data_IF_504602060871
#
_entry.id   IF_504602060871
#
_cell.length_a   1.000
_cell.length_b   1.000
_cell.length_c   1.000
_cell.angle_alpha   90.00
_cell.angle_beta   90.00
_cell.angle_gamma   90.00
#
_symmetry.space_group_name_H-M   'P 1'
#
loop_
_entity.id
_entity.type
_entity.pdbx_description
1 polymer ?
#
# COMPACT_ATOMS: atom_id res chain seq x y z
N UNK A 1 -23.59 -11.65 -1.32
CA UNK A 1 -23.09 -11.81 -2.48
C UNK A 1 -23.47 -10.44 -3.31
N UNK A 2 -22.47 -9.70 -4.36
CA UNK A 2 -22.74 -8.74 -4.66
C UNK A 2 -24.25 -9.01 -6.07
N UNK A 3 -24.58 -7.16 -6.15
CA UNK A 3 -25.70 -7.44 -7.60
C UNK A 3 -24.95 -7.32 -9.07
N UNK A 4 -23.86 -6.87 -8.89
CA UNK A 4 -23.35 -6.56 -9.63
C UNK A 4 -21.64 -6.43 -9.31
N UNK A 5 -20.81 -6.64 -10.50
CA UNK A 5 -19.00 -6.44 -10.11
C UNK A 5 -18.95 -5.68 -11.83
N UNK A 6 -18.21 -4.46 -11.25
CA UNK A 6 -17.83 -3.59 -11.96
C UNK A 6 -16.13 -3.44 -12.03
N UNK A 7 -15.76 -3.44 -13.34
CA UNK A 7 -13.96 -3.45 -13.55
C UNK A 7 -14.01 -2.05 -14.35
N UNK A 8 -13.49 -0.97 -13.53
CA UNK A 8 -13.21 0.38 -13.89
C UNK A 8 -11.79 0.31 -14.58
N UNK A 9 -11.96 1.09 -16.34
CA UNK A 9 -10.47 0.94 -17.13
C UNK A 9 -10.06 2.63 -16.64
N UNK A 10 -11.00 3.97 -16.22
CA UNK A 10 -10.02 4.90 -15.32
C UNK A 10 -11.31 5.10 -14.45
N UNK A 11 -10.81 6.69 -13.81
CA UNK A 11 -11.10 7.06 -13.26
C UNK A 11 -12.14 8.01 -13.27
N UNK A 12 -12.42 8.55 -14.73
CA UNK A 12 -14.06 8.84 -14.63
C UNK A 12 -14.65 8.05 -14.33
N UNK A 13 -15.07 6.25 -14.62
CA UNK A 13 -15.60 5.81 -14.59
C UNK A 13 -16.14 5.09 -13.22
N UNK A 14 -15.24 5.80 -12.24
CA UNK A 14 -15.03 5.03 -10.83
C UNK A 14 -15.99 6.66 -10.09
N UNK A 15 -15.47 7.66 -10.77
CA UNK A 15 -16.44 9.16 -10.45
C UNK A 15 -17.97 8.52 -10.31
N UNK A 16 -18.12 7.98 -11.85
CA UNK A 16 -19.68 7.68 -12.35
C UNK A 16 -20.59 7.33 -11.46
N UNK A 17 -19.67 6.10 -11.35
CA UNK A 17 -20.52 4.74 -10.10
C UNK A 17 -20.72 5.22 -8.53
N UNK A 18 -19.77 6.26 -8.39
CA UNK A 18 -19.50 6.64 -7.31
C UNK A 18 -20.75 7.90 -6.91
N UNK A 19 -21.15 8.92 -8.11
CA UNK A 19 -22.26 9.54 -7.73
C UNK A 19 -23.65 9.15 -8.00
N UNK A 20 -23.65 8.05 -8.85
CA UNK A 20 -24.58 6.86 -9.11
C UNK A 20 -24.93 6.00 -8.22
N UNK A 21 -24.21 5.97 -7.47
CA UNK A 21 -24.77 5.22 -6.04
C UNK A 21 -24.84 5.56 -4.79
N UNK A 22 -24.05 6.90 -4.60
CA UNK A 22 -24.40 7.41 -3.67
C UNK A 22 -25.92 8.41 -3.65
N UNK A 23 -26.38 8.95 -4.99
CA UNK A 23 -28.13 9.07 -5.36
C UNK A 23 -28.97 8.13 -5.64
N UNK A 24 -28.50 6.81 -5.46
CA UNK A 24 -29.18 5.96 -5.17
C UNK A 24 -29.50 5.08 -4.31
N UNK A 25 -28.22 5.40 -3.09
CA UNK A 25 -27.97 4.81 -2.39
C UNK A 25 -27.83 2.99 -2.44
N UNK A 26 -27.03 2.93 -3.11
CA UNK A 26 -26.69 1.78 -3.73
C UNK A 26 -25.21 1.46 -2.96
N UNK A 27 -24.99 0.65 -2.11
CA UNK A 27 -23.73 0.10 -1.18
C UNK A 27 -22.28 -0.11 -2.47
N UNK A 28 -21.02 0.51 -2.28
CA UNK A 28 -19.86 0.05 -3.16
C UNK A 28 -18.96 -0.58 -2.06
N UNK A 29 -18.30 -1.76 -2.36
CA UNK A 29 -17.62 -2.71 -1.78
C UNK A 29 -15.98 -2.50 -2.63
N UNK A 30 -15.22 -1.84 -2.68
CA UNK A 30 -14.09 -2.17 -3.54
C UNK A 30 -13.53 -2.96 -3.41
N UNK A 31 -12.64 -3.89 -4.39
CA UNK A 31 -12.33 -4.92 -4.12
C UNK A 31 -10.88 -4.40 -5.01
N UNK A 32 -9.38 -5.36 -4.12
CA UNK A 32 -8.51 -5.20 -4.19
C UNK A 32 -7.83 -6.77 -4.54
N UNK A 33 -7.18 -6.79 -3.55
CA UNK A 33 -6.91 -8.53 -3.47
C UNK A 33 -7.69 -9.32 -2.71
N UNK A 34 -8.46 -8.58 -1.61
CA UNK A 34 -9.46 -9.72 -1.19
C UNK A 34 -9.13 -10.26 -0.13
N UNK A 35 -7.66 -9.77 0.64
CA UNK A 35 -7.13 -10.20 1.45
C UNK A 35 -7.62 -9.48 2.87
N UNK A 36 -8.47 -8.46 3.02
CA UNK A 36 -8.42 -7.90 3.92
C UNK A 36 -9.28 -9.00 5.23
N UNK A 37 -8.60 -8.70 6.40
CA UNK A 37 -8.94 -9.94 8.18
C UNK A 37 -9.95 -9.67 8.13
N UNK A 38 -10.66 -8.66 8.30
CA UNK A 38 -11.92 -7.63 8.62
C UNK A 38 -13.03 -7.99 7.58
N UNK A 39 -12.65 -8.66 6.22
CA UNK A 39 -13.90 -9.00 5.56
C UNK A 39 -14.42 -7.76 5.19
N UNK A 40 -14.39 -6.71 4.91
CA UNK A 40 -14.93 -5.33 4.50
C UNK A 40 -15.30 -5.14 2.76
N UNK A 41 -14.60 -6.45 2.19
CA UNK A 41 -14.70 -6.25 0.49
C UNK A 41 -15.93 -7.53 0.20
N UNK A 42 -16.86 -7.69 1.48
CA UNK A 42 -17.88 -8.67 1.44
C UNK A 42 -18.95 -7.65 1.72
N UNK A 43 -19.67 -8.17 0.23
CA UNK A 43 -21.43 -7.76 0.17
C UNK A 43 -22.14 -8.10 0.48
N UNK A 44 -22.64 -7.77 1.84
CA UNK A 44 -23.43 -8.47 3.21
C UNK A 44 -24.62 -7.80 2.67
N UNK A 45 -24.60 -6.76 2.19
CA UNK A 45 -26.45 -6.03 1.62
C UNK A 45 -26.23 -6.12 -0.06
N UNK A 46 -26.06 -6.97 -0.58
CA UNK A 46 -25.95 -6.72 -2.23
C UNK A 46 -25.01 -5.40 -2.82
N UNK A 47 -25.34 -4.88 -3.28
CA UNK A 47 -24.63 -3.73 -4.12
C UNK A 47 -23.46 -3.95 -5.14
N UNK A 48 -22.97 -3.32 -5.55
CA UNK A 48 -21.78 -3.25 -6.23
C UNK A 48 -20.50 -3.76 -5.61
N UNK A 49 -19.86 -4.66 -6.60
CA UNK A 49 -18.44 -5.07 -5.92
C UNK A 49 -17.43 -4.07 -7.03
N UNK A 50 -16.85 -3.18 -6.67
CA UNK A 50 -16.12 -2.91 -7.82
C UNK A 50 -14.73 -2.94 -7.84
N UNK A 51 -14.19 -3.85 -8.85
CA UNK A 51 -13.09 -4.98 -8.83
C UNK A 51 -11.60 -3.91 -9.61
N UNK A 52 -10.88 -3.41 -8.64
CA UNK A 52 -9.96 -2.65 -9.38
C UNK A 52 -8.86 -3.11 -9.40
N UNK A 53 -8.31 -4.62 -9.34
CA UNK A 53 -7.45 -5.09 -9.58
C UNK A 53 -7.15 -5.77 -11.21
N UNK A 54 -8.31 -5.37 -12.14
CA UNK A 54 -8.36 -6.26 -13.49
C UNK A 54 -7.97 -5.41 -14.40
N UNK A 55 -8.37 -4.11 -14.22
CA UNK A 55 -8.14 -3.22 -15.43
C UNK A 55 -7.14 -1.93 -14.64
N UNK A 56 -7.87 -1.27 -13.24
CA UNK A 56 -7.42 -0.06 -12.82
C UNK A 56 -5.88 -0.31 -12.01
N UNK A 57 -5.02 -0.74 -12.49
CA UNK A 57 -3.60 -1.11 -12.07
C UNK A 57 -2.47 -0.15 -12.79
N UNK A 58 -2.64 0.46 -13.47
CA UNK A 58 -1.27 1.34 -14.28
C UNK A 58 -0.38 2.17 -13.37
N UNK A 59 0.92 2.17 -14.14
CA UNK A 59 1.52 3.30 -13.54
C UNK A 59 1.10 4.32 -14.34
N UNK A 60 1.35 5.94 -14.14
CA UNK A 60 0.91 7.01 -13.87
C UNK A 60 2.10 7.85 -14.00
N UNK A 61 3.37 7.79 -13.46
CA UNK A 61 4.55 8.49 -13.50
C UNK A 61 5.83 7.87 -12.61
N UNK A 62 6.56 7.96 -12.86
CA UNK A 62 8.01 8.10 -11.98
C UNK A 62 8.78 8.96 -12.07
N UNK A 63 9.37 8.70 -10.45
CA UNK A 63 10.71 10.22 -10.66
C UNK A 63 11.78 9.42 -9.93
N UNK A 64 12.68 9.70 -10.64
CA UNK A 64 14.20 8.98 -9.94
C UNK A 64 14.53 10.14 -9.56
N UNK A 65 14.60 11.41 -9.71
CA UNK A 65 15.42 12.72 -8.96
C UNK A 65 14.17 12.44 -7.25
N UNK A 66 13.07 12.73 -7.46
CA UNK A 66 11.94 12.88 -6.00
C UNK A 66 12.08 11.00 -5.51
N UNK A 67 12.86 9.82 -6.16
CA UNK A 67 12.50 8.91 -5.57
C UNK A 67 10.97 8.26 -5.24
N UNK A 68 9.93 8.58 -6.18
CA UNK A 68 8.90 8.82 -6.55
C UNK A 68 8.08 7.96 -7.28
N UNK A 69 7.26 6.80 -6.95
CA UNK A 69 6.31 6.49 -8.24
C UNK A 69 4.39 6.62 -7.74
N UNK A 70 3.54 6.87 -8.94
CA UNK A 70 2.69 7.04 -9.02
C UNK A 70 1.76 6.12 -9.69
N UNK A 71 0.63 5.17 -8.94
CA UNK A 71 0.52 3.89 -9.50
C UNK A 71 -1.43 4.29 -9.32
N UNK A 72 -2.12 3.21 -9.98
CA UNK A 72 -3.54 3.09 -9.45
C UNK A 72 -3.91 2.22 -8.84
N UNK A 73 -4.69 2.63 -7.71
CA UNK A 73 -5.03 1.71 -6.75
C UNK A 73 -5.17 0.15 -6.71
N UNK A 74 -5.53 -0.21 -7.98
CA UNK A 74 -5.28 -1.58 -8.43
C UNK A 74 -4.21 -2.55 -8.25
N UNK A 75 -3.27 -1.64 -8.52
CA UNK A 75 -1.73 -2.75 -8.80
C UNK A 75 -1.57 -3.52 -7.70
N UNK A 76 -1.26 -4.84 -8.08
CA UNK A 76 -0.88 -6.01 -7.07
C UNK A 76 0.82 -5.26 -6.86
N UNK A 77 1.16 -6.05 -5.16
CA UNK A 77 2.50 -5.85 -4.63
C UNK A 77 3.60 -6.38 -5.99
N UNK A 78 3.63 -7.86 -6.16
CA UNK A 78 4.70 -8.48 -7.30
C UNK A 78 4.76 -7.71 -8.57
N UNK A 79 3.22 -7.11 -8.69
CA UNK A 79 3.44 -5.87 -10.27
C UNK A 79 4.31 -4.40 -9.71
N UNK A 80 3.69 -3.68 -8.71
CA UNK A 80 5.06 -2.88 -8.58
C UNK A 80 6.19 -3.36 -8.18
N UNK A 81 6.35 -4.25 -7.30
CA UNK A 81 8.09 -4.16 -7.25
C UNK A 81 8.55 -4.76 -8.57
N UNK A 82 8.37 -5.82 -9.82
CA UNK A 82 8.65 -5.83 -10.86
C UNK A 82 8.83 -4.65 -11.56
N UNK A 83 7.89 -3.55 -11.84
CA UNK A 83 7.94 -2.18 -12.08
C UNK A 83 9.31 -1.72 -11.54
N UNK A 84 9.36 -1.37 -10.39
CA UNK A 84 10.26 -0.61 -9.64
C UNK A 84 11.84 -1.16 -10.31
N UNK A 85 11.91 -2.83 -9.68
CA UNK A 85 13.19 -3.84 -10.33
C UNK A 85 14.02 -3.41 -11.98
N UNK A 86 12.77 -3.75 -12.52
CA UNK A 86 12.99 -3.17 -14.39
C UNK A 86 12.83 -1.14 -14.30
N UNK A 87 13.26 -0.94 -13.56
CA UNK A 87 13.17 0.79 -13.51
C UNK A 87 14.31 1.85 -14.49
N UNK A 88 15.27 1.05 -14.54
CA UNK A 88 16.33 1.06 -15.77
C UNK A 88 15.96 1.01 -17.06
N UNK A 89 15.05 -0.09 -17.27
CA UNK A 89 14.27 -0.28 -18.64
C UNK A 89 13.15 0.09 -18.85
N UNK A 90 12.37 0.18 -17.96
CA UNK A 90 11.06 1.19 -18.58
C UNK A 90 10.91 2.36 -18.40
N UNK A 91 12.14 3.19 -17.52
CA UNK A 91 11.72 4.91 -17.61
C UNK A 91 13.13 5.00 -17.51
N UNK A 92 13.95 4.81 -17.95
CA UNK A 92 15.59 5.30 -18.29
C UNK A 92 15.97 5.36 -16.73
N UNK A 93 16.13 4.76 -15.92
CA UNK A 93 16.45 5.12 -14.84
C UNK A 93 17.60 4.29 -14.21
N UNK A 94 18.91 5.47 -13.66
CA UNK A 94 20.10 4.94 -13.58
C UNK A 94 20.05 3.58 -12.64
N UNK A 95 19.30 2.90 -11.83
CA UNK A 95 19.45 2.10 -11.15
C UNK A 95 17.64 1.50 -10.89
N UNK A 96 18.04 -0.15 -10.52
CA UNK A 96 16.95 -0.38 -9.94
C UNK A 96 15.99 0.03 -8.61
N UNK A 97 14.74 0.19 -8.24
CA UNK A 97 14.23 0.48 -7.11
C UNK A 97 13.32 -0.70 -6.37
N UNK A 98 13.37 -0.45 -5.05
CA UNK A 98 12.04 -1.30 -4.21
C UNK A 98 10.63 -0.96 -4.12
N UNK A 99 9.81 -0.71 -3.77
CA UNK A 99 8.56 -0.71 -2.50
C UNK A 99 8.96 -0.41 -1.47
N UNK A 100 9.54 -1.37 -1.00
CA UNK A 100 10.55 -1.93 0.31
C UNK A 100 9.02 -2.05 1.59
N UNK A 101 7.64 -2.49 0.98
CA UNK A 101 6.17 -2.26 1.39
C UNK A 101 5.91 -4.18 1.37
N UNK A 102 6.57 -4.91 2.37
CA UNK A 102 6.03 -6.68 1.88
C UNK A 102 5.04 -7.05 3.10
N UNK A 103 3.68 -6.49 2.76
CA UNK A 103 3.00 -7.39 3.75
C UNK A 103 2.85 -8.79 3.35
N UNK A 104 1.96 -9.82 4.38
CA UNK A 104 2.25 -11.36 4.50
C UNK A 104 0.94 -11.34 3.13
N UNK A 105 0.05 -10.63 2.59
CA UNK A 105 -0.49 -10.88 1.52
C UNK A 105 0.00 -10.56 0.64
N UNK A 106 1.11 -10.05 0.70
CA UNK A 106 2.19 -9.36 -0.53
C UNK A 106 1.47 -9.81 -1.83
N UNK A 107 1.76 -11.14 -2.42
CA UNK A 107 1.41 -11.96 -3.75
C UNK A 107 -0.47 -11.52 -4.36
N UNK A 108 -1.01 -10.96 -2.98
CA UNK A 108 -2.56 -10.98 -3.55
C UNK A 108 -2.99 -9.52 -3.72
N UNK A 109 -2.37 -8.68 -2.68
CA UNK A 109 -2.74 -7.42 -1.75
C UNK A 109 -2.67 -6.73 -3.19
N UNK A 110 -3.35 -5.25 -2.93
CA UNK A 110 -3.48 -4.10 -4.02
C UNK A 110 -2.61 -3.05 -3.32
N UNK A 111 -2.02 -2.61 -3.95
CA UNK A 111 -1.19 -0.82 -3.34
C UNK A 111 -2.33 -0.45 -2.43
N UNK A 112 -3.64 0.16 -3.37
CA UNK A 112 -5.10 0.54 -2.56
C UNK A 112 -5.14 -0.10 -1.36
N UNK A 113 -5.55 -1.59 -1.21
CA UNK A 113 -5.48 -1.94 -0.39
C UNK A 113 -4.69 -1.56 1.07
N UNK A 114 -3.90 -1.71 0.82
CA UNK A 114 -1.92 -1.35 1.58
C UNK A 114 -2.66 -0.12 2.12
N UNK A 115 -2.56 1.16 1.58
CA UNK A 115 -3.30 2.29 2.06
C UNK A 115 -4.41 2.72 2.93
N UNK A 116 -5.57 2.22 2.38
CA UNK A 116 -6.69 2.43 2.90
C UNK A 116 -6.88 1.04 4.34
N UNK A 117 -6.00 0.15 4.62
CA UNK A 117 -6.07 -0.64 5.96
C UNK A 117 -4.96 -0.01 6.79
N UNK A 118 -3.86 1.13 6.27
CA UNK A 118 -2.57 1.09 7.09
C UNK A 118 -1.72 0.07 7.62
N UNK A 119 -1.52 -1.08 5.92
CA UNK A 119 -1.00 -2.38 6.45
C UNK A 119 0.67 -2.01 6.59
N UNK A 120 1.02 -3.12 7.38
CA UNK A 120 2.66 -3.19 7.71
C UNK A 120 3.06 -4.45 7.01
N UNK A 121 4.13 -4.17 6.91
CA UNK A 121 5.00 -5.17 6.01
C UNK A 121 6.14 -6.24 6.78
N UNK A 122 6.74 -7.00 6.32
CA UNK A 122 8.03 -7.73 7.14
C UNK A 122 9.28 -6.50 6.94
N UNK A 123 8.96 -5.63 5.78
CA UNK A 123 10.27 -5.02 6.05
C UNK A 123 9.96 -3.38 6.82
N UNK A 124 9.19 -3.41 7.64
CA UNK A 124 8.65 -2.20 8.28
C UNK A 124 9.46 -1.37 9.08
N UNK A 125 10.37 -2.21 9.63
CA UNK A 125 11.40 -2.11 10.84
C UNK A 125 12.32 -0.74 10.51
N UNK A 126 12.62 -1.48 8.70
CA UNK A 126 13.55 -0.30 8.01
C UNK A 126 12.90 0.50 7.35
N UNK A 127 11.89 0.43 6.54
CA UNK A 127 11.18 1.07 5.73
C UNK A 127 10.09 2.05 6.23
N UNK A 128 9.62 1.34 7.58
CA UNK A 128 8.12 2.09 7.75
C UNK A 128 7.26 1.36 7.37
N UNK A 129 6.42 1.89 7.86
CA UNK A 129 4.80 1.08 7.38
C UNK A 129 4.24 1.81 5.81
N UNK A 130 2.94 1.85 5.31
CA UNK A 130 3.00 2.03 4.61
C UNK A 130 2.28 3.18 4.19
N UNK A 131 2.05 3.80 6.01
CA UNK A 131 1.95 5.40 5.97
C UNK A 131 3.26 6.22 6.22
N UNK A 132 4.04 5.67 6.25
CA UNK A 132 5.32 6.66 6.15
C UNK A 132 5.97 6.98 4.62
N UNK A 133 5.35 5.46 3.81
CA UNK A 133 6.02 6.36 2.36
C UNK A 133 4.58 6.58 1.72
N UNK A 134 3.31 7.00 1.86
CA UNK A 134 2.44 7.46 1.22
C UNK A 134 2.52 9.14 1.18
N UNK A 135 2.52 9.70 -0.13
CA UNK A 135 2.85 11.18 -0.47
C UNK A 135 1.27 11.93 -0.59
N UNK A 136 0.92 11.14 -1.63
CA UNK A 136 -0.36 11.87 -2.22
C UNK A 136 -1.48 10.85 -2.13
N UNK A 137 -2.72 10.93 -1.88
CA UNK A 137 -3.30 9.95 -2.94
C UNK A 137 -4.92 11.25 -3.24
N UNK A 138 -5.60 9.94 -4.24
CA UNK A 138 -6.75 10.19 -4.70
C UNK A 138 -7.54 9.71 -5.04
N UNK A 139 -8.99 10.38 -4.08
CA UNK A 139 -9.96 9.33 -4.04
C UNK A 139 -11.44 10.05 -4.80
N UNK A 140 -11.97 9.10 -5.41
CA UNK A 140 -13.23 9.72 -6.23
C UNK A 140 -14.64 9.32 -5.08
N UNK A 141 -15.17 10.31 -4.43
CA UNK A 141 -16.06 10.74 -3.31
C UNK A 141 -17.36 11.11 -3.99
N UNK A 142 -18.58 10.97 -2.96
CA UNK A 142 -20.08 11.59 -3.80
C UNK A 142 -20.04 12.96 -3.48
N UNK A 143 -19.20 13.87 -2.92
CA UNK A 143 -19.05 15.38 -3.12
C UNK A 143 -17.97 15.50 -3.48
N UNK A 144 -17.25 14.59 -4.60
CA UNK A 144 -16.52 15.28 -5.70
C UNK A 144 -15.04 14.43 -5.43
N UNK A 145 -13.95 15.28 -5.93
CA UNK A 145 -12.63 14.60 -6.00
C UNK A 145 -11.96 15.18 -4.36
N UNK A 146 -11.51 14.49 -4.06
CA UNK A 146 -10.26 14.61 -2.89
C UNK A 146 -8.80 14.48 -3.62
N UNK A 147 -8.04 15.43 -3.28
CA UNK A 147 -6.56 15.31 -3.71
C UNK A 147 -5.30 15.81 -2.44
N UNK A 148 -5.16 14.84 -1.74
CA UNK A 148 -4.45 15.39 -0.34
C UNK A 148 -2.91 15.38 -1.18
N UNK A 149 -2.49 16.48 0.00
CA UNK A 149 -1.17 17.45 -0.58
C UNK A 149 0.05 16.44 -0.82
N UNK A 150 0.94 16.62 -1.91
CA UNK A 150 1.80 15.75 -2.33
C UNK A 150 3.11 15.70 -1.95
N UNK A 151 3.04 16.27 -0.70
CA UNK A 151 4.49 16.78 0.41
C UNK A 151 4.54 16.06 1.15
N UNK A 152 5.99 15.62 1.72
CA UNK A 152 6.13 14.53 2.14
C UNK A 152 5.67 15.00 3.68
N UNK A 153 5.78 15.68 4.22
CA UNK A 153 6.26 16.73 5.32
C UNK A 153 5.40 18.24 5.57
N UNK A 154 4.37 18.12 6.28
CA UNK A 154 3.47 19.60 6.19
C UNK A 154 3.57 20.11 7.68
N UNK A 155 3.66 21.56 7.30
CA UNK A 155 4.07 22.40 8.74
C UNK A 155 2.73 22.65 9.52
N UNK A 156 1.55 22.55 8.58
CA UNK A 156 0.28 22.47 8.98
C UNK A 156 -0.51 21.64 9.46
N UNK A 157 -1.67 21.33 10.17
CA UNK A 157 -2.61 19.77 10.24
C UNK A 157 -3.93 20.69 10.53
N UNK A 158 -4.90 19.86 10.22
CA UNK A 158 -4.46 18.43 10.54
C UNK A 158 -3.95 17.29 9.33
N UNK A 159 -3.03 16.44 8.92
CA UNK A 159 -3.23 15.60 7.31
C UNK A 159 -4.10 15.57 6.92
N UNK A 160 -4.53 15.39 5.77
CA UNK A 160 -5.70 15.04 5.15
C UNK A 160 -5.36 13.26 5.07
N UNK A 161 -3.93 13.15 4.11
CA UNK A 161 -3.09 12.20 4.08
C UNK A 161 -3.45 10.61 5.14
N UNK A 162 -3.36 11.48 6.21
CA UNK A 162 -3.51 10.44 7.91
C UNK A 162 -4.90 10.67 8.10
N UNK A 163 -5.76 11.17 7.39
CA UNK A 163 -6.91 11.10 8.02
C UNK A 163 -7.85 10.35 7.09
N UNK A 164 -7.28 10.10 5.64
CA UNK A 164 -7.98 9.68 4.83
C UNK A 164 -7.46 7.33 4.78
N UNK A 165 -6.12 7.42 4.91
CA UNK A 165 -5.40 6.52 5.67
C UNK A 165 -6.29 5.46 6.48
N UNK A 166 -6.62 4.36 6.06
CA UNK A 166 -6.64 3.44 7.34
C UNK A 166 -8.66 3.69 6.89
N UNK A 167 -9.06 4.35 6.37
CA UNK A 167 -10.64 5.01 6.02
C UNK A 167 -11.68 3.65 5.59
N UNK A 168 -10.66 2.15 5.34
CA UNK A 168 -11.40 1.07 4.53
C UNK A 168 -12.74 1.49 3.24
N UNK A 169 -12.45 2.55 3.16
CA UNK A 169 -13.66 2.88 2.33
C UNK A 169 -14.70 3.60 2.57
N UNK A 170 -14.63 4.03 3.69
CA UNK A 170 -15.70 5.07 4.33
C UNK A 170 -15.75 6.19 3.87
N UNK A 171 -14.39 6.66 3.18
CA UNK A 171 -14.97 8.39 2.92
C UNK A 171 -14.94 8.70 1.02
N UNK A 172 -14.81 7.07 0.58
CA UNK A 172 -14.66 6.96 -0.67
C UNK A 172 -13.53 6.22 -1.43
N UNK A 173 -13.92 6.38 -2.69
CA UNK A 173 -12.70 4.75 -3.66
C UNK A 173 -11.25 5.70 -3.74
N UNK A 174 -10.57 5.39 -3.32
CA UNK A 174 -9.03 5.53 -4.05
C UNK A 174 -8.53 5.15 -5.21
N UNK A 175 -8.64 6.34 -5.78
CA UNK A 175 -8.05 5.73 -7.07
C UNK A 175 -6.33 5.72 -7.57
N UNK A 176 -5.73 7.07 -7.05
CA UNK A 176 -3.77 6.92 -7.28
C UNK A 176 -3.70 7.09 -6.08
N UNK A 177 -2.74 6.74 -6.03
CA UNK A 177 -1.29 7.03 -4.81
C UNK A 177 -0.04 7.12 -5.40
N UNK A 178 0.30 8.39 -4.56
CA UNK A 178 2.29 8.16 -4.78
C UNK A 178 2.91 7.86 -3.66
N UNK A 179 3.86 6.75 -3.76
CA UNK A 179 4.46 6.19 -2.66
C UNK A 179 5.81 6.87 -3.53
N UNK A 180 6.68 7.23 -1.88
CA UNK A 180 8.20 6.71 -1.81
C UNK A 180 8.67 5.49 -2.33
N UNK A 181 9.86 5.82 -3.24
CA UNK A 181 10.42 4.14 -3.01
C UNK A 181 11.83 4.72 -2.95
N UNK A 182 12.57 3.33 -2.94
CA UNK A 182 13.79 2.89 -2.35
C UNK A 182 14.81 2.37 -3.39
N UNK A 183 15.86 2.86 -3.31
CA UNK A 183 17.22 1.66 -4.50
C UNK A 183 17.40 0.84 -3.84
N UNK A 184 17.40 -0.15 -4.85
CA UNK A 184 17.41 -1.76 -4.71
C UNK A 184 18.66 -1.89 -4.37
N UNK A 185 19.84 -2.22 -3.60
CA UNK A 185 20.84 -2.27 -3.34
C UNK A 185 20.82 -4.15 -2.77
N UNK A 186 21.16 -4.97 -3.99
CA UNK A 186 21.12 -5.96 -3.60
C UNK A 186 22.20 -6.82 -2.68
N UNK A 187 23.43 -5.94 -3.36
CA UNK A 187 24.61 -6.21 -3.01
C UNK A 187 25.15 -6.26 -1.71
N UNK A 188 23.86 -5.71 -0.99
CA UNK A 188 24.21 -5.22 0.45
C UNK A 188 23.61 -6.18 1.61
N UNK A 189 22.53 -6.88 0.67
CA UNK A 189 22.05 -8.19 1.82
C UNK A 189 22.64 -9.26 2.12
N UNK A 190 22.60 -8.73 3.49
CA UNK A 190 23.24 -10.10 4.03
C UNK A 190 21.73 -10.47 5.10
N UNK A 191 21.98 -11.79 5.15
CA UNK A 191 21.19 -12.63 6.29
C UNK A 191 22.10 -12.91 7.27
N UNK A 192 21.74 -12.97 8.54
CA UNK A 192 21.95 -14.10 9.75
C UNK A 192 20.93 -14.07 10.65
N UNK A 193 21.24 -15.86 11.25
CA UNK A 193 20.36 -16.42 12.26
C UNK A 193 20.96 -16.57 13.17
N UNK A 194 20.25 -16.45 14.44
CA UNK A 194 21.07 -16.77 15.59
C UNK A 194 20.27 -17.96 16.18
N UNK A 195 20.89 -18.66 17.24
CA UNK A 195 19.74 -19.88 17.83
C UNK A 195 20.03 -19.40 19.39
N UNK A 196 19.28 -19.44 20.13
CA UNK A 196 18.78 -19.29 21.82
C UNK A 196 18.86 -20.75 22.36
N UNK A 197 19.17 -20.51 23.85
CA UNK A 197 18.94 -21.78 24.75
C UNK A 197 17.52 -21.80 25.00
N UNK A 198 16.98 -20.38 24.80
CA UNK A 198 15.47 -20.18 25.95
C UNK A 198 14.86 -19.12 24.84
N UNK A 199 13.74 -18.70 25.25
CA UNK A 199 12.43 -17.62 25.00
C UNK A 199 13.06 -16.55 25.19
N UNK A 200 13.87 -16.60 26.80
CA UNK A 200 14.09 -15.29 27.51
C UNK A 200 15.32 -14.38 27.01
N UNK A 201 15.88 -15.30 27.02
CA UNK A 201 17.48 -14.82 26.29
C UNK A 201 17.37 -14.01 24.99
N UNK A 202 15.78 -14.98 23.60
CA UNK A 202 15.97 -14.53 22.63
C UNK A 202 15.45 -13.45 22.17
N UNK A 203 14.37 -12.96 23.30
CA UNK A 203 13.65 -11.55 23.51
C UNK A 203 14.67 -10.61 24.22
N UNK A 204 15.73 -11.11 25.43
CA UNK A 204 16.36 -9.92 25.53
C UNK A 204 17.68 -9.57 24.53
N UNK A 205 17.78 -10.18 23.86
CA UNK A 205 19.12 -10.11 22.67
C UNK A 205 17.90 -9.25 21.53
N UNK A 206 16.98 -9.77 21.01
CA UNK A 206 15.79 -8.36 20.55
C UNK A 206 15.83 -7.48 20.95
N UNK A 207 15.50 -7.29 21.90
CA UNK A 207 15.13 -5.78 22.78
C UNK A 207 16.84 -5.27 22.49
N UNK A 208 17.71 -5.56 23.15
CA UNK A 208 19.55 -4.98 22.99
C UNK A 208 19.31 -4.58 21.62
N UNK A 209 19.30 -5.01 20.66
CA UNK A 209 19.53 -5.16 19.20
C UNK A 209 18.72 -4.09 18.71
N UNK A 210 17.28 -4.15 18.88
CA UNK A 210 16.35 -2.42 18.98
C UNK A 210 16.58 -1.36 19.52
N UNK A 211 17.22 -1.80 20.73
CA UNK A 211 17.38 -0.19 21.25
C UNK A 211 18.91 0.38 21.16
N UNK A 212 19.54 -0.41 20.57
CA UNK A 212 20.82 0.11 20.42
C UNK A 212 21.55 0.83 19.04
N UNK A 213 20.33 1.20 18.65
CA UNK A 213 20.72 2.80 17.79
C UNK A 213 21.50 2.61 16.32
N UNK A 214 21.84 1.39 16.34
CA UNK A 214 23.54 1.22 15.53
C UNK A 214 22.21 1.34 13.86
N UNK A 215 21.30 1.26 13.84
CA UNK A 215 20.82 0.67 12.52
C UNK A 215 19.85 -0.25 12.58
N UNK A 216 18.97 -0.42 11.67
CA UNK A 216 17.51 -1.67 11.87
C UNK A 216 18.09 -2.30 10.34
N UNK A 217 17.74 -3.96 10.60
CA UNK A 217 17.86 -4.66 9.95
C UNK A 217 16.62 -4.54 8.83
N UNK A 218 16.70 -4.46 8.02
CA UNK A 218 15.58 -4.47 6.83
C UNK A 218 14.33 -5.23 7.35
N UNK A 219 14.47 -6.59 7.32
CA UNK A 219 13.87 -7.92 8.22
C UNK A 219 14.37 -8.30 9.80
N UNK A 220 13.93 -8.27 10.73
CA UNK A 220 13.90 -8.27 12.08
C UNK A 220 12.55 -9.35 12.46
N UNK A 221 12.92 -11.03 12.49
CA UNK A 221 12.13 -11.47 13.14
C UNK A 221 12.76 -12.76 14.59
N UNK A 222 11.72 -12.83 15.52
CA UNK A 222 12.31 -13.65 16.68
C UNK A 222 11.31 -14.71 16.63
N UNK A 223 11.17 -16.34 16.47
CA UNK A 223 10.37 -17.35 16.42
C UNK A 223 10.87 -17.84 17.31
N UNK A 224 9.91 -18.92 18.09
CA UNK A 224 9.92 -20.07 19.52
C UNK A 224 10.47 -21.54 18.00
N UNK A 225 10.64 -22.82 18.62
CA UNK A 225 10.52 -23.87 18.18
C UNK A 225 9.42 -24.56 17.88
N UNK A 226 8.08 -24.25 17.55
CA UNK A 226 7.13 -24.82 17.86
C UNK A 226 6.53 -24.54 16.32
#
# INVERSE_FOLDING_TARGET
IPDAVLYPDNREQIEKVVAYCSTHKIPIYVYGGGSSVTRGVECVKGGISLDMRLRFNKVIAFNEKDQTITVQAGMSGPQLEKTLNDAEKLFGAKRAYTCGHFPQSFEYSSVGGWVITRGAGQNSTYYGKIEDMVLEQKYATPIGNIVTSPYPREATGPSLNHIMMGSEGAFGVLTDVTLRVFRLTKENRKCFSFMFHNWEEAQEATREMMQCEAGFASVFRCSDAE
#
